data_IF_175358103303
#
_entry.id   IF_175358103303
#
_cell.length_a   1.000
_cell.length_b   1.000
_cell.length_c   1.000
_cell.angle_alpha   90.00
_cell.angle_beta   90.00
_cell.angle_gamma   90.00
#
_symmetry.space_group_name_H-M   'P 1'
#
loop_
_entity.id
_entity.type
_entity.pdbx_description
1 polymer ?
#
# COMPACT_ATOMS: atom_id res chain seq x y z
N UNK A 1 23.79 18.68 23.08
CA UNK A 1 23.24 17.13 22.63
C UNK A 1 22.10 17.69 21.61
N UNK A 2 22.37 17.80 20.49
CA UNK A 2 20.93 18.26 20.23
C UNK A 2 19.89 17.02 19.72
N UNK A 3 18.35 17.04 19.41
CA UNK A 3 17.97 16.12 19.17
C UNK A 3 18.12 15.16 18.27
N UNK A 4 18.29 13.56 17.97
CA UNK A 4 18.16 12.79 16.98
C UNK A 4 17.10 13.23 15.69
N UNK A 5 17.19 13.15 14.60
CA UNK A 5 16.61 13.40 13.79
C UNK A 5 15.02 12.37 13.06
N UNK A 6 14.26 11.92 13.77
CA UNK A 6 13.38 10.87 13.43
C UNK A 6 12.16 11.59 14.21
N UNK A 7 12.03 13.13 14.38
CA UNK A 7 10.40 13.10 15.09
C UNK A 7 9.42 13.60 14.12
N UNK A 8 9.45 13.30 12.90
CA UNK A 8 8.52 13.61 12.17
C UNK A 8 8.64 12.57 11.16
N UNK A 9 7.64 11.45 11.46
CA UNK A 9 6.17 10.95 10.32
C UNK A 9 5.30 10.45 10.96
N UNK A 10 4.64 11.45 11.11
CA UNK A 10 3.33 11.09 11.39
C UNK A 10 2.56 12.07 10.29
N UNK A 11 0.97 11.01 9.35
CA UNK A 11 0.41 11.59 8.81
C UNK A 11 -0.21 13.33 9.55
N UNK A 12 -0.52 14.16 9.07
CA UNK A 12 -1.55 15.15 9.07
C UNK A 12 -2.23 14.95 9.66
N UNK A 13 -2.31 16.04 11.29
CA UNK A 13 -3.51 15.54 11.65
C UNK A 13 -4.80 15.55 11.34
N UNK A 14 -5.25 16.13 10.02
CA UNK A 14 -6.20 16.08 9.68
C UNK A 14 -6.97 15.29 8.32
N UNK A 15 -5.24 14.24 8.31
CA UNK A 15 -6.05 13.07 7.17
C UNK A 15 -5.98 12.15 8.08
N UNK A 16 -7.54 11.44 8.10
CA UNK A 16 -7.79 10.00 8.44
C UNK A 16 -7.83 9.30 7.30
N UNK A 17 -7.23 8.08 6.98
CA UNK A 17 -7.59 7.14 6.38
C UNK A 17 -7.51 5.71 6.21
N UNK A 18 -7.43 5.06 5.44
CA UNK A 18 -7.74 3.51 5.89
C UNK A 18 -8.11 3.24 4.85
N UNK A 19 -7.81 1.06 4.69
CA UNK A 19 -7.41 0.42 3.80
C UNK A 19 -8.23 -0.91 3.53
N UNK A 20 -8.82 -1.15 2.56
CA UNK A 20 -9.25 -3.20 2.86
C UNK A 20 -9.57 -3.19 1.10
N UNK A 21 -8.87 -4.72 0.72
CA UNK A 21 -9.02 -5.58 -0.59
C UNK A 21 -9.66 -6.42 -0.19
N UNK A 22 -10.34 -6.84 -1.63
CA UNK A 22 -11.12 -7.91 -1.60
C UNK A 22 -10.84 -8.86 -2.56
N UNK A 23 -11.19 -9.80 -3.14
CA UNK A 23 -10.82 -10.96 -4.34
C UNK A 23 -12.20 -10.59 -5.03
N UNK A 24 -13.13 -10.27 -4.19
CA UNK A 24 -14.74 -10.38 -4.55
C UNK A 24 -15.28 -11.94 -4.75
N UNK A 25 -16.47 -12.03 -5.77
CA UNK A 25 -17.08 -13.33 -5.36
C UNK A 25 -16.73 -14.41 -6.63
N UNK A 26 -15.74 -13.95 -7.52
CA UNK A 26 -15.31 -14.99 -8.59
C UNK A 26 -13.84 -15.24 -8.65
N UNK A 27 -13.15 -13.99 -8.07
CA UNK A 27 -11.91 -14.87 -8.31
C UNK A 27 -11.05 -15.49 -6.86
N UNK A 28 -10.34 -16.79 -7.53
CA UNK A 28 -9.90 -17.78 -6.53
C UNK A 28 -8.88 -16.74 -5.62
N UNK A 29 -8.11 -15.84 -5.62
CA UNK A 29 -7.47 -15.14 -5.02
C UNK A 29 -7.47 -13.81 -5.55
N UNK A 30 -6.77 -13.26 -4.71
CA UNK A 30 -6.65 -11.14 -4.79
C UNK A 30 -5.43 -11.13 -5.46
N UNK A 31 -4.95 -10.21 -6.26
CA UNK A 31 -3.67 -9.78 -6.65
C UNK A 31 -3.75 -8.21 -6.73
N UNK A 32 -4.53 -7.76 -5.81
CA UNK A 32 -4.87 -6.25 -5.57
C UNK A 32 -3.30 -5.84 -5.05
N UNK A 33 -2.77 -4.89 -5.04
CA UNK A 33 -1.91 -4.73 -3.34
C UNK A 33 -1.88 -2.66 -3.67
N UNK A 34 -1.41 -2.49 -2.14
CA UNK A 34 -1.46 -1.27 -1.62
C UNK A 34 -0.65 -0.86 -0.90
N UNK A 35 0.16 0.49 -1.17
CA UNK A 35 0.73 1.06 -0.35
C UNK A 35 0.52 2.58 0.36
N UNK A 36 0.61 2.71 2.05
CA UNK A 36 0.44 4.14 1.90
C UNK A 36 1.30 4.37 3.28
N UNK A 37 2.27 5.32 2.90
CA UNK A 37 3.25 6.28 3.47
C UNK A 37 2.87 7.61 3.77
N UNK A 38 1.71 7.80 4.99
CA UNK A 38 1.15 9.09 5.00
C UNK A 38 2.35 10.13 5.51
N UNK A 39 3.38 10.05 6.08
CA UNK A 39 4.06 10.80 6.26
C UNK A 39 5.24 11.37 4.71
N UNK A 40 4.44 10.90 4.06
CA UNK A 40 5.12 11.16 3.05
C UNK A 40 3.53 11.72 1.80
N UNK A 41 2.92 11.83 2.20
CA UNK A 41 1.30 11.88 1.65
C UNK A 41 1.32 10.94 1.18
N UNK A 42 1.39 9.86 0.33
CA UNK A 42 1.20 8.92 -0.45
C UNK A 42 0.61 7.95 -0.58
N UNK A 43 0.03 7.33 -1.72
CA UNK A 43 -0.87 6.43 -1.49
C UNK A 43 -1.12 5.78 -2.58
N UNK A 44 -0.64 4.68 -2.42
CA UNK A 44 -0.61 3.45 -4.03
C UNK A 44 -1.22 2.13 -4.13
N UNK A 45 -1.96 2.43 -4.93
CA UNK A 45 -3.14 0.64 -5.10
C UNK A 45 -2.74 0.09 -6.33
N UNK A 46 -2.64 -0.76 -6.68
CA UNK A 46 -1.74 -1.73 -7.65
C UNK A 46 -2.56 -2.79 -8.05
N UNK A 47 -3.13 -2.90 -9.06
CA UNK A 47 -3.84 -3.93 -9.94
C UNK A 47 -3.23 -5.62 -10.52
N UNK A 48 -2.91 -6.55 -10.00
CA UNK A 48 -2.27 -7.23 -10.03
C UNK A 48 -2.79 -8.09 -11.75
N UNK A 49 -2.48 -8.08 -12.95
CA UNK A 49 -2.85 -9.32 -13.61
C UNK A 49 -1.82 -10.57 -14.22
N UNK A 50 -2.49 -11.39 -14.56
CA UNK A 50 -1.34 -12.60 -14.67
C UNK A 50 -1.89 -13.81 -14.01
N UNK A 51 -2.89 -13.98 -13.17
CA UNK A 51 -3.26 -15.15 -12.15
C UNK A 51 -2.32 -15.46 -11.52
N UNK A 52 -2.65 -16.27 -10.68
CA UNK A 52 -2.50 -16.94 -9.24
C UNK A 52 -0.93 -16.19 -8.39
N UNK A 53 0.27 -16.79 -9.08
CA UNK A 53 1.21 -16.17 -8.54
C UNK A 53 1.35 -14.69 -9.38
N UNK A 54 1.50 -14.49 -10.68
CA UNK A 54 2.01 -13.28 -11.34
C UNK A 54 1.40 -12.49 -11.19
N UNK A 55 0.09 -12.15 -11.39
CA UNK A 55 -0.31 -10.95 -10.87
C UNK A 55 -0.22 -10.29 -9.12
N UNK A 56 -0.16 -11.02 -8.43
CA UNK A 56 -0.12 -10.80 -7.30
C UNK A 56 1.33 -10.25 -7.27
N UNK A 57 2.44 -10.96 -7.48
CA UNK A 57 3.94 -10.63 -7.62
C UNK A 57 4.38 -9.16 -8.21
N UNK A 58 3.81 -8.91 -9.36
CA UNK A 58 3.77 -7.86 -9.85
C UNK A 58 2.91 -6.29 -9.14
N UNK A 59 2.26 -7.11 -8.88
CA UNK A 59 1.37 -5.81 -7.89
C UNK A 59 2.06 -5.46 -6.18
N UNK A 60 2.60 -6.43 -5.79
CA UNK A 60 3.66 -6.07 -4.94
C UNK A 60 4.70 -5.90 -5.50
N UNK A 61 5.66 -6.06 -6.27
CA UNK A 61 7.09 -5.08 -6.92
C UNK A 61 6.42 -3.56 -6.88
N UNK A 62 5.24 -3.19 -7.27
CA UNK A 62 4.80 -1.69 -7.39
C UNK A 62 4.40 -0.47 -6.19
N UNK A 63 4.20 -1.61 -4.77
CA UNK A 63 3.79 -1.15 -3.66
C UNK A 63 5.36 -1.53 -2.27
N UNK A 64 6.00 -2.27 -3.07
CA UNK A 64 7.04 -2.78 -1.75
C UNK A 64 8.61 -1.80 -2.59
N UNK A 65 8.73 -1.56 -3.42
CA UNK A 65 9.87 -0.86 -4.26
C UNK A 65 9.74 0.52 -4.55
#
# INVERSE_FOLDING_TARGET
MEPHPDEHKLAPSWLAWGVRTDPGRVRPANEDAYHIAPELGLFVVSDGMGGHRGGAKAAGIVVED
#
